data_IF_251580895213
#
_entry.id   IF_251580895213
#
_cell.length_a   1.000
_cell.length_b   1.000
_cell.length_c   1.000
_cell.angle_alpha   90.00
_cell.angle_beta   90.00
_cell.angle_gamma   90.00
#
_symmetry.space_group_name_H-M   'P 1'
#
loop_
_entity.id
_entity.type
_entity.pdbx_description
1 polymer ?
#
# COMPACT_ATOMS: atom_id res chain seq x y z
N UNK A 1 -16.21 -9.10 -6.55
CA UNK A 1 -16.21 -8.29 -5.68
C UNK A 1 -15.04 -7.39 -5.33
N UNK A 2 -15.08 -5.80 -5.75
CA UNK A 2 -13.74 -5.50 -5.65
C UNK A 2 -13.80 -5.03 -3.77
N UNK A 3 -13.48 -5.71 -2.94
CA UNK A 3 -13.22 -5.23 -1.49
C UNK A 3 -12.64 -3.91 -1.39
N UNK A 4 -12.70 -3.13 -2.07
CA UNK A 4 -13.19 -1.42 -1.84
C UNK A 4 -10.97 -1.11 -1.88
N UNK A 5 -10.43 -1.97 -1.99
CA UNK A 5 -8.87 -2.04 -1.41
C UNK A 5 -8.16 -1.26 -3.05
N UNK A 6 -7.74 0.07 -2.90
CA UNK A 6 -6.62 1.02 -3.22
C UNK A 6 -5.13 0.55 -3.43
N UNK A 7 -4.34 0.64 -4.19
CA UNK A 7 -2.60 0.17 -3.91
C UNK A 7 -2.38 1.86 -3.80
N UNK A 8 -1.79 2.11 -2.17
CA UNK A 8 -1.20 3.26 -2.34
C UNK A 8 0.30 3.33 -2.88
N UNK A 9 0.81 4.51 -3.19
CA UNK A 9 2.04 4.93 -3.93
C UNK A 9 2.75 5.45 -2.42
N UNK A 10 4.29 5.20 -2.77
CA UNK A 10 5.76 5.44 -1.82
C UNK A 10 5.29 6.64 -1.28
N UNK A 11 5.31 7.75 -1.37
CA UNK A 11 5.00 8.82 -0.97
C UNK A 11 3.70 9.56 -0.71
N UNK A 12 2.55 8.62 -0.41
CA UNK A 12 1.19 8.61 0.39
C UNK A 12 1.28 8.69 1.53
N UNK A 13 0.41 9.52 2.88
CA UNK A 13 0.73 9.42 3.98
C UNK A 13 -0.26 8.44 4.99
N UNK A 14 0.30 7.62 5.53
CA UNK A 14 -0.64 7.21 6.42
C UNK A 14 -0.59 7.63 7.66
N UNK A 15 -2.36 7.61 8.41
CA UNK A 15 -1.45 7.74 9.94
C UNK A 15 -2.32 6.66 10.76
N UNK A 16 -1.51 6.12 11.74
CA UNK A 16 -2.55 4.86 12.95
C UNK A 16 -2.47 5.42 14.19
N UNK A 17 -3.87 4.44 14.76
CA UNK A 17 -3.59 4.76 16.24
C UNK A 17 -1.97 4.33 16.86
N UNK A 18 -1.44 5.79 17.75
CA UNK A 18 -0.46 4.97 18.59
C UNK A 18 -0.41 3.85 19.17
N UNK A 19 0.60 3.16 19.35
CA UNK A 19 0.85 2.22 20.13
C UNK A 19 0.09 0.52 18.86
N UNK A 20 -0.33 0.91 17.61
CA UNK A 20 -0.34 0.00 16.85
C UNK A 20 1.00 -0.72 16.11
N UNK A 21 1.53 0.02 16.26
CA UNK A 21 2.95 -1.03 15.77
C UNK A 21 3.85 -1.05 16.60
N UNK A 22 3.77 -1.90 17.86
CA UNK A 22 4.58 -2.17 18.90
C UNK A 22 6.13 -2.47 18.21
N UNK A 23 6.67 -3.06 17.44
CA UNK A 23 7.55 -3.91 16.96
C UNK A 23 8.43 -2.90 15.39
N UNK A 24 7.99 -2.08 15.14
CA UNK A 24 8.50 -1.54 14.21
C UNK A 24 8.86 -0.13 14.84
N UNK A 25 9.82 0.44 14.35
CA UNK A 25 10.53 2.15 15.01
C UNK A 25 9.45 2.91 13.98
N UNK A 26 8.71 3.37 13.80
CA UNK A 26 7.82 3.90 13.08
C UNK A 26 6.87 5.18 13.72
N UNK A 27 7.06 6.36 13.34
CA UNK A 27 5.99 7.09 13.88
C UNK A 27 4.48 7.41 13.55
N UNK A 28 3.56 8.15 14.15
CA UNK A 28 2.19 7.92 14.25
C UNK A 28 1.90 8.10 12.67
N UNK A 29 2.72 9.24 12.31
CA UNK A 29 2.52 9.23 10.80
C UNK A 29 3.11 9.03 9.77
N UNK A 30 3.71 8.61 9.22
CA UNK A 30 4.51 8.10 8.18
C UNK A 30 4.09 8.09 6.67
N UNK A 31 5.12 8.26 6.01
CA UNK A 31 5.20 7.89 4.29
C UNK A 31 4.67 6.11 3.72
N UNK A 32 4.22 5.89 2.98
CA UNK A 32 4.32 4.11 3.04
C UNK A 32 5.70 3.69 2.21
N UNK A 33 6.59 4.77 1.95
CA UNK A 33 7.92 4.41 1.90
C UNK A 33 8.70 3.86 3.12
N UNK A 34 8.47 4.99 4.68
CA UNK A 34 8.69 4.67 5.86
C UNK A 34 8.45 3.39 6.70
N UNK A 35 7.26 2.81 5.98
CA UNK A 35 6.94 2.17 6.67
C UNK A 35 7.48 0.53 5.70
N UNK A 36 7.93 0.67 4.77
CA UNK A 36 8.78 -0.38 4.13
C UNK A 36 10.42 -0.49 4.27
N UNK A 37 10.71 0.87 4.77
CA UNK A 37 12.22 1.28 5.65
C UNK A 37 12.30 0.56 6.64
N UNK A 38 11.22 0.68 7.83
CA UNK A 38 10.86 0.03 9.03
C UNK A 38 10.72 -1.66 9.15
N UNK A 39 10.16 -2.04 8.13
CA UNK A 39 9.85 -3.26 8.21
C UNK A 39 11.30 -3.84 7.80
N UNK A 40 12.32 -3.40 6.84
CA UNK A 40 13.38 -3.78 6.17
C UNK A 40 14.42 -3.55 7.21
N UNK A 41 14.37 -2.88 8.29
CA UNK A 41 15.22 -2.76 9.21
C UNK A 41 14.95 -4.16 10.37
N UNK A 42 13.63 -4.09 10.72
CA UNK A 42 13.10 -5.14 11.52
C UNK A 42 13.99 -6.39 11.03
N UNK A 43 13.07 -6.49 9.57
CA UNK A 43 13.77 -8.18 9.17
C UNK A 43 15.08 -8.45 9.29
N UNK A 44 16.16 -7.12 9.79
CA UNK A 44 17.55 -7.41 9.01
C UNK A 44 18.10 -7.63 7.49
N UNK A 45 17.09 -7.22 6.63
CA UNK A 45 17.34 -7.41 5.21
C UNK A 45 18.31 -6.42 4.57
N UNK A 46 18.93 -5.54 5.38
CA UNK A 46 20.17 -4.84 4.50
C UNK A 46 20.73 -5.76 4.15
N UNK A 47 20.36 -5.83 2.72
CA UNK A 47 21.83 -6.77 1.46
C UNK A 47 20.79 -7.97 0.88
N UNK A 48 19.80 -8.30 1.90
CA UNK A 48 19.26 -9.44 1.13
C UNK A 48 18.45 -9.66 -0.31
N UNK A 49 17.98 -10.26 -1.55
CA UNK A 49 17.24 -10.12 -2.44
C UNK A 49 15.74 -10.25 -1.91
N UNK A 50 15.44 -9.93 -0.71
CA UNK A 50 14.09 -10.07 0.25
C UNK A 50 13.80 -8.72 0.37
N UNK A 51 14.66 -7.62 -0.33
CA UNK A 51 14.21 -6.02 -0.39
C UNK A 51 13.54 -6.13 -1.58
N UNK A 52 13.79 -6.98 -2.62
CA UNK A 52 13.07 -6.69 -3.81
C UNK A 52 11.08 -6.90 -3.66
N UNK A 53 11.16 -7.41 -2.61
CA UNK A 53 9.70 -8.09 -2.32
C UNK A 53 8.91 -6.44 -1.77
N UNK A 54 9.68 -5.62 -1.01
CA UNK A 54 9.32 -4.46 -1.25
C UNK A 54 9.58 -3.47 -2.37
N UNK A 55 10.31 -3.38 -2.75
CA UNK A 55 10.77 -2.51 -4.20
C UNK A 55 10.01 -3.29 -5.68
N UNK A 56 10.90 -3.64 -6.40
CA UNK A 56 11.21 -4.20 -7.39
C UNK A 56 9.82 -5.11 -8.19
N UNK A 57 9.93 -6.35 -7.18
CA UNK A 57 9.06 -7.41 -6.76
C UNK A 57 10.44 -8.62 -7.00
N UNK A 58 10.00 -9.79 -6.04
CA UNK A 58 10.92 -11.10 -6.16
C UNK A 58 10.52 -11.61 -7.55
N UNK A 59 11.14 -12.24 -8.62
CA UNK A 59 11.08 -13.48 -9.68
C UNK A 59 10.57 -14.53 -8.58
N UNK A 60 9.72 -14.94 -9.47
CA UNK A 60 8.95 -16.28 -9.25
C UNK A 60 8.40 -16.88 -9.65
N UNK A 61 7.47 -18.25 -9.80
CA UNK A 61 6.10 -18.74 -10.41
C UNK A 61 5.07 -18.87 -9.56
N UNK A 62 3.94 -18.47 -10.11
CA UNK A 62 2.89 -18.50 -9.08
C UNK A 62 1.74 -19.76 -10.10
N UNK A 63 0.94 -20.07 -8.84
CA UNK A 63 -0.34 -21.31 -9.70
C UNK A 63 -1.48 -20.78 -9.34
N UNK A 64 -1.97 -19.94 -10.01
CA UNK A 64 -3.27 -19.02 -9.89
C UNK A 64 -4.72 -19.81 -10.44
N UNK A 65 -5.79 -19.87 -9.19
CA UNK A 65 -6.90 -20.50 -9.81
C UNK A 65 -7.59 -20.63 -11.29
N UNK A 66 -7.27 -19.38 -11.66
CA UNK A 66 -7.55 -18.99 -12.88
C UNK A 66 -6.67 -19.19 -14.17
N UNK A 67 -5.62 -19.89 -14.20
CA UNK A 67 -4.87 -20.38 -14.92
C UNK A 67 -4.25 -21.73 -15.50
N UNK A 68 -4.05 -21.98 -16.31
CA UNK A 68 -3.72 -23.40 -16.57
C UNK A 68 -2.78 -23.35 -16.41
N UNK A 69 -1.88 -23.63 -15.47
CA UNK A 69 -0.41 -24.17 -14.74
C UNK A 69 0.31 -22.95 -14.11
N UNK A 70 1.60 -23.18 -13.84
CA UNK A 70 2.18 -22.55 -12.93
C UNK A 70 2.61 -21.28 -14.25
N UNK A 71 2.91 -20.37 -13.99
CA UNK A 71 3.36 -18.79 -14.33
C UNK A 71 4.41 -18.11 -13.61
N UNK A 72 5.02 -17.90 -14.65
CA UNK A 72 6.62 -16.77 -14.11
C UNK A 72 5.95 -15.08 -14.07
N UNK A 73 6.65 -14.91 -13.17
CA UNK A 73 6.38 -13.43 -13.03
C UNK A 73 6.99 -12.94 -11.63
N UNK A 74 6.79 -11.89 -10.78
CA UNK A 74 7.27 -11.16 -9.97
C UNK A 74 6.53 -10.77 -8.78
N UNK A 75 6.33 -11.19 -7.76
CA UNK A 75 5.57 -10.52 -6.38
C UNK A 75 6.17 -9.77 -5.75
N UNK A 76 5.19 -8.53 -4.93
CA UNK A 76 5.79 -7.53 -4.19
C UNK A 76 4.40 -7.74 -3.02
N UNK A 77 5.43 -6.81 -2.39
CA UNK A 77 4.46 -6.38 -0.93
C UNK A 77 3.78 -4.78 -1.36
N UNK A 78 3.00 -4.91 -1.00
CA UNK A 78 2.19 -3.18 -1.20
C UNK A 78 1.42 -2.97 -0.05
N UNK A 79 1.43 -1.73 0.28
CA UNK A 79 -0.19 -1.04 1.06
C UNK A 79 -1.08 -0.84 0.86
N UNK A 80 -2.40 -0.92 0.62
CA UNK A 80 -3.46 -0.82 0.18
C UNK A 80 -4.69 -0.32 1.39
N UNK A 81 -5.54 0.32 0.69
CA UNK A 81 -6.44 0.94 1.43
C UNK A 81 -8.10 0.99 0.89
N UNK A 82 -8.98 0.96 1.86
CA UNK A 82 -10.19 1.09 1.76
C UNK A 82 -10.80 1.93 2.46
N UNK A 83 -11.44 3.27 1.66
CA UNK A 83 -12.33 4.26 2.46
C UNK A 83 -13.64 3.76 3.15
N UNK A 84 -14.02 3.92 4.68
CA UNK A 84 -15.01 3.82 5.17
C UNK A 84 -16.43 4.34 4.28
N UNK A 85 -16.43 5.14 3.16
CA UNK A 85 -17.38 5.81 2.70
C UNK A 85 -16.46 5.97 1.16
N UNK A 86 -17.36 5.70 0.04
CA UNK A 86 -16.93 5.78 -1.13
C UNK A 86 -17.06 7.11 -2.03
N UNK A 87 -15.91 7.67 -2.14
CA UNK A 87 -15.34 8.99 -2.65
C UNK A 87 -16.61 8.95 -4.08
N UNK A 88 -17.58 9.82 -4.39
CA UNK A 88 -18.86 10.16 -4.98
C UNK A 88 -17.63 10.46 -6.43
N UNK A 89 -17.71 10.11 -7.63
CA UNK A 89 -17.35 11.47 -8.49
C UNK A 89 -17.68 12.83 -8.67
N UNK A 90 -18.84 13.00 -8.31
CA UNK A 90 -19.88 13.88 -8.02
C UNK A 90 -19.35 15.10 -6.74
N UNK A 91 -19.01 13.82 -5.65
CA UNK A 91 -18.57 15.21 -4.59
C UNK A 91 -17.11 16.44 -4.96
N UNK A 92 -16.89 16.01 -6.00
CA UNK A 92 -15.31 17.10 -6.44
C UNK A 92 -16.30 17.83 -7.05
N UNK A 93 -17.44 17.54 -7.43
CA UNK A 93 -18.08 18.88 -8.79
C UNK A 93 -19.09 18.89 -7.77
N UNK A 94 -20.00 18.47 -6.83
CA UNK A 94 -20.85 19.43 -5.95
C UNK A 94 -19.67 20.54 -4.85
N UNK A 95 -18.61 20.24 -4.86
CA UNK A 95 -17.32 21.08 -3.67
C UNK A 95 -17.17 22.45 -5.08
N UNK A 96 -16.47 22.23 -5.82
CA UNK A 96 -16.60 23.12 -7.39
C UNK A 96 -17.25 23.92 -7.40
N UNK A 97 -18.72 23.47 -7.24
CA UNK A 97 -19.88 24.58 -7.47
C UNK A 97 -20.15 25.60 -6.41
N UNK A 98 -20.02 24.59 -5.22
CA UNK A 98 -19.73 25.98 -3.79
C UNK A 98 -19.53 26.97 -3.77
N UNK A 99 -17.79 26.75 -4.47
CA UNK A 99 -16.58 27.58 -4.79
C UNK A 99 -17.13 28.84 -5.70
N UNK A 100 -18.24 28.48 -6.78
CA UNK A 100 -18.34 29.54 -7.51
C UNK A 100 -19.86 30.23 -7.20
N UNK A 101 -20.49 29.98 -6.15
CA UNK A 101 -21.31 30.75 -5.86
C UNK A 101 -21.45 31.99 -4.56
N UNK A 102 -20.03 31.95 -4.05
CA UNK A 102 -19.52 32.74 -2.74
C UNK A 102 -18.55 33.85 -3.20
#
# INVERSE_FOLDING_TARGET
MEDGFERLNHDEVVSIEPDTFNKLNIAKTFKVRDLITAIKEYIGAEETDEVNLYTQGLNCEVLQFSTLGWKKGKVRLALEFCPDESESPLDEIFQKLKQVEN
#
